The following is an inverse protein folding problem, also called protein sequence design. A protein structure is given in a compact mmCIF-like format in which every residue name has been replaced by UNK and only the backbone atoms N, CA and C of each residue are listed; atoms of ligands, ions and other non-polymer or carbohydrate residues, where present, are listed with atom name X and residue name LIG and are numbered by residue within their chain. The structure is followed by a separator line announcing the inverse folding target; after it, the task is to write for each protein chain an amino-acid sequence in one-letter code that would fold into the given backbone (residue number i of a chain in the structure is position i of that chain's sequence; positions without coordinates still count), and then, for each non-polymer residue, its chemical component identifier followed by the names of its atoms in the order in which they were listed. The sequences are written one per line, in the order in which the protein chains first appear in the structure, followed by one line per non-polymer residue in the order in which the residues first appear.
data_IF_191563420976
#
_entry.id   IF_191563420976
#
_cell.length_a   1.000
_cell.length_b   1.000
_cell.length_c   1.000
_cell.angle_alpha   90.00
_cell.angle_beta   90.00
_cell.angle_gamma   90.00
#
_symmetry.space_group_name_H-M   'P 1'
#
loop_
_entity.id
_entity.type
_entity.pdbx_description
1 polymer ?
#
# COMPACT_ATOMS: atom_id res chain seq x y z
N UNK A 1 1.86 -13.13 6.41
CA UNK A 1 2.72 -12.49 7.35
C UNK A 1 2.64 -11.33 7.26
N UNK A 2 2.72 -10.05 7.68
CA UNK A 2 2.55 -9.05 7.37
C UNK A 2 4.00 -8.53 7.21
N UNK A 3 4.52 -7.55 6.17
CA UNK A 3 6.01 -7.13 6.28
C UNK A 3 6.08 -5.88 6.29
N UNK A 4 7.27 -5.96 7.58
CA UNK A 4 7.86 -4.68 8.10
C UNK A 4 8.02 -3.46 7.59
N UNK A 5 7.47 -2.30 8.35
CA UNK A 5 7.88 -0.85 7.49
C UNK A 5 9.03 -0.37 6.65
N UNK A 6 10.05 -0.75 6.51
CA UNK A 6 10.98 -0.99 6.00
C UNK A 6 10.99 -2.03 5.14
N UNK A 7 10.05 -2.75 4.53
CA UNK A 7 10.33 -3.62 3.10
C UNK A 7 9.99 -2.82 2.19
N UNK A 8 10.68 -3.33 1.14
CA UNK A 8 10.73 -2.58 -0.32
C UNK A 8 9.47 -3.01 -0.93
N UNK A 9 8.66 -3.90 -0.49
CA UNK A 9 7.19 -3.88 -1.31
C UNK A 9 6.23 -3.01 -1.05
N UNK A 10 6.47 -2.42 0.11
CA UNK A 10 5.49 -1.18 0.24
C UNK A 10 5.74 -0.14 -0.42
N UNK A 11 7.25 0.36 -0.63
CA UNK A 11 7.80 1.47 -1.42
C UNK A 11 7.32 1.00 -3.11
N UNK A 12 7.59 -0.26 -3.75
CA UNK A 12 6.87 -0.84 -4.70
C UNK A 12 5.68 -0.99 -4.94
N UNK A 13 4.84 -0.78 -3.81
CA UNK A 13 3.34 -0.65 -4.04
C UNK A 13 2.98 0.61 -4.35
N UNK A 14 3.68 1.64 -3.79
CA UNK A 14 3.38 2.93 -3.63
C UNK A 14 3.91 4.06 -5.14
N UNK A 15 5.09 3.24 -5.55
CA UNK A 15 5.65 3.87 -6.72
C UNK A 15 5.18 2.89 -8.03
N UNK A 16 5.04 1.72 -7.71
CA UNK A 16 5.01 1.06 -9.14
C UNK A 16 3.25 1.30 -9.48
N UNK A 17 3.04 0.86 -10.76
CA UNK A 17 1.71 1.08 -11.37
C UNK A 17 1.22 -0.14 -11.36
N UNK A 18 1.53 -1.29 -10.05
CA UNK A 18 0.67 -2.82 -10.24
C UNK A 18 -0.36 -2.58 -10.32
N UNK A 19 -1.12 -3.82 -11.37
CA UNK A 19 -2.91 -3.99 -11.64
C UNK A 19 -2.95 -4.37 -10.10
N UNK A 20 -4.12 -3.28 -9.87
CA UNK A 20 -4.91 -3.84 -8.20
C UNK A 20 -6.24 -4.41 -8.58
N UNK A 21 -6.60 -4.74 -9.98
CA UNK A 21 -7.58 -5.04 -10.26
C UNK A 21 -8.29 -6.70 -9.18
N UNK A 22 -7.26 -7.52 -8.74
CA UNK A 22 -7.35 -8.34 -7.86
C UNK A 22 -7.49 -7.86 -6.35
N UNK A 23 -7.52 -6.96 -6.15
CA UNK A 23 -7.49 -6.60 -4.48
C UNK A 23 -8.71 -5.95 -4.40
N UNK A 24 -8.97 -6.14 -3.04
CA UNK A 24 -10.34 -5.72 -2.40
C UNK A 24 -10.45 -3.85 -2.93
N UNK A 25 -11.81 -3.38 -2.92
CA UNK A 25 -11.65 -2.18 -3.38
C UNK A 25 -11.51 -1.54 -2.82
N UNK A 26 -11.29 -1.48 -0.96
CA UNK A 26 -11.10 -0.65 0.05
C UNK A 26 -9.40 -0.35 -0.63
N UNK A 27 -8.67 -1.46 -0.77
CA UNK A 27 -7.48 -1.28 -0.81
C UNK A 27 -6.66 -0.72 -1.94
N UNK A 28 -7.72 -1.31 -3.21
CA UNK A 28 -7.53 -0.21 -4.40
C UNK A 28 -7.24 0.85 -4.40
N UNK A 29 -8.75 1.40 -3.60
CA UNK A 29 -8.86 3.24 -3.34
C UNK A 29 -7.64 3.99 -2.44
N UNK A 30 -7.35 2.84 -1.38
CA UNK A 30 -6.38 3.24 -0.55
C UNK A 30 -5.26 3.58 -1.42
N UNK A 31 -4.59 2.37 -1.77
CA UNK A 31 -3.13 2.01 -3.06
C UNK A 31 -3.33 3.39 -3.96
N UNK A 32 -4.30 3.68 -4.32
CA UNK A 32 -4.31 5.03 -5.24
C UNK A 32 -4.42 6.12 -4.83
N UNK A 33 -4.81 6.54 -3.68
CA UNK A 33 -5.07 8.00 -3.34
C UNK A 33 -3.47 7.91 -2.60
N UNK A 34 -2.78 7.02 -2.18
CA UNK A 34 -1.61 6.70 -1.72
C UNK A 34 -0.34 7.27 -2.61
N UNK A 35 -1.13 6.86 -3.90
CA UNK A 35 0.19 6.79 -4.66
C UNK A 35 0.03 8.08 -5.74
N UNK A 36 -1.36 8.48 -5.86
CA UNK A 36 -1.18 10.25 -5.98
C UNK A 36 -0.72 11.37 -4.82
N UNK A 37 -0.68 10.99 -3.56
CA UNK A 37 -0.18 11.77 -2.45
C UNK A 37 1.31 11.54 -2.50
N UNK A 38 2.05 10.44 -2.92
CA UNK A 38 3.81 10.47 -2.88
C UNK A 38 4.21 10.66 -4.01
N UNK A 39 2.86 10.53 -5.37
CA UNK A 39 3.53 11.37 -6.80
C UNK A 39 3.75 13.11 -6.71
N UNK A 40 2.60 13.74 -5.83
CA UNK A 40 2.21 14.93 -4.91
C UNK A 40 4.20 15.36 -4.54
N UNK A 41 3.88 14.36 -3.68
CA UNK A 41 4.99 14.98 -2.18
C UNK A 41 5.81 13.39 -2.21
N UNK A 42 7.05 13.44 -2.45
CA UNK A 42 7.63 12.03 -2.66
C UNK A 42 8.23 11.79 -1.11
N UNK A 43 8.30 13.35 -0.10
CA UNK A 43 9.09 13.12 1.16
C UNK A 43 7.90 12.10 1.72
N UNK A 44 6.20 12.56 1.46
CA UNK A 44 5.32 11.82 2.44
C UNK A 44 5.80 10.17 2.25
N UNK A 45 6.18 9.95 1.45
CA UNK A 45 6.23 7.67 1.53
C UNK A 45 6.68 7.34 2.23
N UNK A 46 7.35 7.21 3.55
CA UNK A 46 7.82 7.10 4.78
C UNK A 46 6.12 6.83 5.43
N UNK A 47 5.28 8.04 5.73
CA UNK A 47 4.16 8.13 6.59
C UNK A 47 3.43 7.49 5.47
N UNK A 48 3.35 7.26 4.44
CA UNK A 48 2.01 6.26 3.82
C UNK A 48 2.23 4.90 3.97
N UNK A 49 3.47 4.94 3.98
CA UNK A 49 3.82 3.50 4.27
C UNK A 49 3.20 3.02 5.58
N UNK A 50 3.73 3.70 6.35
CA UNK A 50 3.00 3.68 7.82
C UNK A 50 1.17 3.46 7.94
N UNK A 51 0.80 4.31 7.32
CA UNK A 51 -0.78 4.35 6.86
C UNK A 51 -1.64 3.24 6.29
N UNK A 52 -0.47 2.87 5.26
CA UNK A 52 -1.09 1.42 4.42
C UNK A 52 -0.50 0.32 5.18
N UNK A 53 0.42 0.34 6.16
CA UNK A 53 0.23 -0.86 7.28
C UNK A 53 -0.12 -0.78 8.18
N UNK A 54 -1.03 0.25 8.77
CA UNK A 54 -2.18 0.16 9.71
C UNK A 54 -3.18 -0.60 9.20
N UNK A 55 -3.73 0.22 7.75
CA UNK A 55 -5.03 -0.21 7.20
C UNK A 55 -4.58 -1.85 7.20
N UNK A 56 -3.64 -2.32 6.89
CA UNK A 56 -3.88 -3.81 6.58
C UNK A 56 -3.22 -4.61 8.11
N UNK A 57 -3.09 -3.95 8.92
CA UNK A 57 -2.85 -4.43 10.27
C UNK A 57 -4.75 -5.10 11.09
N UNK A 58 -5.51 -3.82 10.65
CA UNK A 58 -6.81 -3.59 11.10
C UNK A 58 -7.54 -4.46 10.31
N UNK A 59 -7.56 -4.50 8.72
CA UNK A 59 -8.23 -5.24 7.76
C UNK A 59 -7.34 -6.40 7.20
N UNK A 60 -8.07 -7.74 7.89
CA UNK A 60 -7.62 -8.87 7.52
C UNK A 60 -7.14 -8.91 6.22
N UNK A 61 -8.24 -8.97 5.23
CA UNK A 61 -8.61 -9.21 3.84
C UNK A 61 -7.57 -8.68 3.50
N UNK A 62 -6.87 -7.14 3.14
CA UNK A 62 -5.78 -6.42 2.71
C UNK A 62 -4.49 -7.28 3.10
N UNK A 63 -4.27 -8.58 4.05
CA UNK A 63 -3.06 -9.00 4.19
C UNK A 63 -3.12 -9.94 3.00
N UNK A 64 -4.07 -10.31 2.57
CA UNK A 64 -4.20 -11.15 1.55
C UNK A 64 -3.87 -10.76 0.01
N UNK A 65 -4.73 -9.46 -0.01
CA UNK A 65 -4.11 -8.88 -1.07
C UNK A 65 -2.56 -8.34 -1.24
N UNK A 66 -2.26 -7.63 -0.17
CA UNK A 66 -0.36 -7.62 -0.11
C UNK A 66 0.37 -8.94 -0.13
N UNK A 67 -0.24 -10.50 -0.01
CA UNK A 67 0.59 -11.26 -0.25
C UNK A 67 0.33 -11.44 -2.02
N UNK A 68 -0.37 -10.88 -2.79
CA UNK A 68 -0.52 -10.85 -4.30
C UNK A 68 0.62 -9.45 -5.21
N UNK A 69 1.02 -9.02 -4.05
CA UNK A 69 2.00 -8.15 -4.77
C UNK A 69 3.63 -8.02 -4.84
#
# INVERSE_FOLDING_TARGET
MIPDGSDPRWKRVLTTESDLSSAALATRILVTRLRRDVKAAPATLAAKITELRDFVMKNPFAVADMARF
#
